data_IF_113335151159
#
_entry.id   IF_113335151159
#
_cell.length_a   1.000
_cell.length_b   1.000
_cell.length_c   1.000
_cell.angle_alpha   90.00
_cell.angle_beta   90.00
_cell.angle_gamma   90.00
#
_symmetry.space_group_name_H-M   'P 1'
#
loop_
_entity.id
_entity.type
_entity.pdbx_description
1 polymer ?
#
# COMPACT_ATOMS: atom_id res chain seq x y z
N UNK A 1 29.39 -1.16 17.33
CA UNK A 1 30.07 -1.08 16.03
C UNK A 1 29.48 -0.31 15.42
N UNK A 2 30.72 0.54 14.82
CA UNK A 2 30.27 1.81 14.49
C UNK A 2 29.73 1.12 13.11
N UNK A 3 29.34 2.09 11.74
CA UNK A 3 29.11 1.73 10.04
C UNK A 3 30.63 1.73 9.48
N UNK A 4 31.78 2.53 9.81
CA UNK A 4 32.79 2.51 9.63
C UNK A 4 33.68 0.80 9.83
N UNK A 5 33.49 0.81 10.97
CA UNK A 5 33.99 -0.50 11.65
C UNK A 5 33.48 -1.81 10.83
N UNK A 6 32.46 -1.97 10.26
CA UNK A 6 31.46 -2.40 9.71
C UNK A 6 31.97 -2.55 8.00
N UNK A 7 31.82 -1.46 7.44
CA UNK A 7 32.71 -1.48 6.07
C UNK A 7 33.94 -2.13 5.89
N UNK A 8 34.66 -1.81 6.61
CA UNK A 8 36.40 -2.20 7.01
C UNK A 8 36.02 -3.91 7.20
N UNK A 9 35.33 -4.23 7.82
CA UNK A 9 35.16 -5.85 7.71
C UNK A 9 34.40 -6.63 6.30
N UNK A 10 33.43 -5.47 5.74
CA UNK A 10 32.78 -5.97 4.28
C UNK A 10 34.19 -5.62 3.60
N UNK A 11 34.58 -5.04 3.68
CA UNK A 11 36.05 -4.32 2.64
C UNK A 11 36.62 -5.66 2.25
N UNK A 12 37.53 -6.14 3.48
CA UNK A 12 38.15 -7.81 3.70
C UNK A 12 37.56 -8.89 2.96
N UNK A 13 36.26 -8.74 2.40
CA UNK A 13 35.39 -10.04 1.85
C UNK A 13 35.58 -9.28 0.29
N UNK A 14 35.77 -8.29 -0.39
CA UNK A 14 35.92 -7.85 -1.22
C UNK A 14 34.68 -7.19 -1.43
N UNK A 15 33.76 -6.58 -0.55
CA UNK A 15 32.71 -6.42 -0.14
C UNK A 15 32.12 -4.69 -0.49
N UNK A 16 31.60 -4.02 -1.78
CA UNK A 16 31.79 -2.47 -1.15
C UNK A 16 30.34 -2.45 -0.81
N UNK A 17 30.30 -2.27 0.67
CA UNK A 17 29.43 -1.29 1.39
C UNK A 17 27.78 0.05 0.77
N UNK A 18 29.23 0.90 0.10
CA UNK A 18 28.36 2.34 0.34
C UNK A 18 28.16 2.07 -1.47
N UNK A 19 28.34 1.18 -2.43
CA UNK A 19 27.99 1.05 -3.21
C UNK A 19 26.72 0.15 -3.18
N UNK A 20 26.46 -0.99 -2.04
CA UNK A 20 25.76 -1.37 -1.70
C UNK A 20 23.99 -1.16 -1.64
N UNK A 21 24.81 0.08 -0.63
CA UNK A 21 23.19 1.58 -0.31
C UNK A 21 23.06 2.13 -0.83
N UNK A 22 24.20 2.51 -1.96
CA UNK A 22 23.26 3.59 -3.17
C UNK A 22 22.63 3.00 -4.24
N UNK A 23 22.46 1.30 -4.62
CA UNK A 23 21.99 0.46 -4.99
C UNK A 23 20.29 0.38 -4.56
N UNK A 24 20.54 -0.27 -3.03
CA UNK A 24 19.40 -0.36 -2.26
C UNK A 24 18.35 0.68 -2.14
N UNK A 25 19.04 1.86 -2.19
CA UNK A 25 18.30 3.03 -2.25
C UNK A 25 17.16 2.94 -3.32
N UNK A 26 17.79 2.65 -4.60
CA UNK A 26 17.00 3.09 -5.58
C UNK A 26 15.74 1.64 -6.37
N UNK A 27 16.19 0.67 -4.99
CA UNK A 27 14.96 -0.28 -5.54
C UNK A 27 14.01 0.08 -4.67
N UNK A 28 12.94 -0.09 -5.39
CA UNK A 28 11.58 0.31 -5.38
C UNK A 28 10.91 -0.59 -4.66
N UNK A 29 10.26 -0.58 -3.37
CA UNK A 29 9.31 -1.51 -2.69
C UNK A 29 7.56 -1.31 -2.31
N UNK A 30 7.10 -2.17 -3.08
CA UNK A 30 5.50 -1.30 -3.40
C UNK A 30 4.77 -1.87 -2.02
N UNK A 31 4.21 -0.79 -1.30
CA UNK A 31 3.47 -1.18 -0.08
C UNK A 31 2.16 -1.45 -0.09
N UNK A 32 1.09 -1.70 0.31
CA UNK A 32 0.12 -3.04 0.21
C UNK A 32 -0.77 -1.94 0.85
N UNK A 33 -1.79 -1.26 0.46
CA UNK A 33 -2.46 -0.51 0.94
C UNK A 33 -3.17 -0.83 2.28
N UNK A 34 -3.73 -2.39 2.12
CA UNK A 34 -4.58 -3.23 2.89
C UNK A 34 -4.19 -3.41 3.73
N UNK A 35 -2.87 -3.36 4.26
CA UNK A 35 -2.28 -3.28 5.44
C UNK A 35 -3.00 -2.34 6.85
N UNK A 36 -3.27 -1.42 5.89
CA UNK A 36 -3.93 0.06 7.12
C UNK A 36 -5.23 0.25 7.39
N UNK A 37 -6.34 -0.94 7.01
CA UNK A 37 -7.88 -1.25 7.23
C UNK A 37 -7.90 -2.12 7.39
N UNK A 38 -7.30 -3.49 7.68
CA UNK A 38 -7.37 -4.81 7.60
C UNK A 38 -8.66 -5.29 6.23
N UNK A 39 -7.28 -4.70 5.06
CA UNK A 39 -8.66 -5.42 3.79
C UNK A 39 -9.70 -4.91 3.70
N UNK A 40 -10.42 -3.75 4.51
CA UNK A 40 -11.76 -3.36 4.46
C UNK A 40 -11.95 -2.93 2.50
N UNK A 41 -11.70 -2.25 2.51
CA UNK A 41 -11.84 -1.43 1.72
C UNK A 41 -12.56 -0.09 1.45
N UNK A 42 -13.22 0.56 0.41
CA UNK A 42 -14.01 1.56 0.95
C UNK A 42 -15.22 1.80 0.01
N UNK A 43 -15.68 0.40 -0.33
CA UNK A 43 -16.55 -0.21 -1.48
C UNK A 43 -17.53 -0.87 -0.67
N UNK A 44 -17.56 -1.24 0.53
CA UNK A 44 -18.36 -2.46 1.29
C UNK A 44 -18.28 -2.47 2.56
N UNK A 45 -19.28 -3.17 3.59
CA UNK A 45 -19.18 -2.85 5.18
C UNK A 45 -19.56 -4.20 5.61
N UNK A 46 -19.70 -5.41 4.60
CA UNK A 46 -19.06 -6.60 4.98
C UNK A 46 -18.27 -7.26 5.27
N UNK A 47 -18.17 -8.61 5.41
CA UNK A 47 -16.81 -9.08 6.25
C UNK A 47 -15.68 -9.35 4.68
N UNK A 48 -14.44 -9.84 5.29
CA UNK A 48 -13.45 -10.08 4.21
C UNK A 48 -13.89 -11.50 4.09
N UNK A 49 -13.91 -11.93 3.08
CA UNK A 49 -13.95 -13.30 2.49
C UNK A 49 -13.06 -13.66 1.58
N UNK A 50 -12.83 -14.88 0.76
CA UNK A 50 -12.43 -15.14 -0.43
C UNK A 50 -11.08 -16.01 -0.15
N UNK A 51 -11.39 -16.75 1.66
CA UNK A 51 -10.36 -17.33 2.00
C UNK A 51 -9.30 -16.57 2.81
N UNK A 52 -9.11 -15.37 2.74
CA UNK A 52 -8.43 -14.58 3.89
C UNK A 52 -8.60 -13.98 4.92
N UNK A 53 -8.18 -13.32 5.91
CA UNK A 53 -8.89 -12.93 6.99
C UNK A 53 -7.50 -12.59 7.88
N UNK A 54 -7.62 -11.36 8.19
CA UNK A 54 -7.06 -10.41 9.52
C UNK A 54 -7.25 -10.74 10.29
N UNK A 55 -6.44 -11.28 11.56
CA UNK A 55 -6.37 -11.67 12.65
C UNK A 55 -6.25 -10.70 14.43
N UNK A 56 -6.70 -10.28 15.00
CA UNK A 56 -6.40 -9.35 16.09
C UNK A 56 -7.35 -8.49 15.84
N UNK A 57 -7.48 -7.55 17.37
CA UNK A 57 -8.64 -6.46 17.46
C UNK A 57 -7.52 -5.05 18.17
N UNK A 58 -6.42 -4.69 16.89
CA UNK A 58 -5.61 -3.65 17.56
C UNK A 58 -6.25 -2.48 17.38
N UNK A 59 -6.06 -1.24 18.23
CA UNK A 59 -7.20 -0.30 17.58
C UNK A 59 -6.70 0.95 16.27
N UNK A 60 -7.52 1.46 16.10
CA UNK A 60 -6.83 2.37 15.10
C UNK A 60 -6.59 2.74 13.59
N UNK A 61 -6.73 1.24 12.99
CA UNK A 61 -6.83 1.02 12.09
C UNK A 61 -7.83 2.47 10.97
N UNK A 62 -7.48 2.54 10.08
CA UNK A 62 -7.91 3.40 8.79
C UNK A 62 -9.52 3.28 8.59
N UNK A 63 -10.29 4.07 8.71
CA UNK A 63 -11.96 3.61 8.12
C UNK A 63 -12.47 4.98 7.19
N UNK A 64 -11.51 5.63 6.84
CA UNK A 64 -11.96 6.82 5.70
C UNK A 64 -10.69 6.99 4.69
N UNK A 65 -10.23 7.02 3.71
CA UNK A 65 -9.84 7.90 3.06
C UNK A 65 -8.66 8.25 3.37
N UNK A 66 -9.03 9.52 4.49
CA UNK A 66 -7.82 10.58 4.40
C UNK A 66 -7.27 9.98 5.81
N UNK A 67 -7.79 9.51 6.46
CA UNK A 67 -7.37 8.26 7.31
C UNK A 67 -5.96 7.26 7.17
N UNK A 68 -6.40 6.44 5.88
CA UNK A 68 -5.51 6.11 5.09
C UNK A 68 -4.06 6.40 4.79
N UNK A 69 -4.58 7.88 4.40
CA UNK A 69 -3.54 8.32 3.45
C UNK A 69 -2.17 8.99 4.61
N UNK A 70 -3.09 9.82 5.70
CA UNK A 70 -1.83 9.71 7.33
C UNK A 70 -1.13 8.92 7.59
N UNK A 71 -2.01 7.88 7.60
CA UNK A 71 -1.03 6.50 7.79
C UNK A 71 0.12 6.46 6.73
N UNK A 72 -0.15 6.54 5.63
CA UNK A 72 0.31 6.23 4.12
C UNK A 72 1.54 7.47 4.03
N UNK A 73 1.54 8.72 5.13
CA UNK A 73 2.54 9.32 4.87
C UNK A 73 3.48 9.52 6.59
N UNK A 74 2.71 8.74 7.04
CA UNK A 74 3.61 8.27 8.48
C UNK A 74 4.58 7.56 7.89
N UNK A 75 4.21 6.61 7.38
CA UNK A 75 5.22 5.19 6.89
C UNK A 75 5.97 5.55 6.30
N UNK A 76 5.96 6.91 4.93
CA UNK A 76 6.76 6.89 4.28
C UNK A 76 8.12 7.88 4.70
N UNK A 77 7.76 8.62 6.17
CA UNK A 77 8.52 9.16 6.62
C UNK A 77 9.35 8.37 7.35
N UNK A 78 8.69 7.17 8.11
CA UNK A 78 9.62 6.23 8.82
C UNK A 78 10.37 5.40 8.40
N UNK A 79 10.04 5.44 6.79
CA UNK A 79 10.76 4.33 5.62
C UNK A 79 12.26 4.67 5.00
N UNK A 80 13.06 4.73 4.42
CA UNK A 80 13.87 4.78 4.11
C UNK A 80 13.40 4.27 2.17
N UNK A 81 14.17 4.75 1.29
CA UNK A 81 13.90 4.06 -0.43
C UNK A 81 13.45 4.66 -1.05
N UNK A 82 13.40 4.04 -2.16
CA UNK A 82 11.76 4.40 -3.19
C UNK A 82 11.19 3.52 -2.65
N UNK A 83 9.64 3.74 -2.95
CA UNK A 83 8.38 3.53 -2.73
C UNK A 83 7.74 3.47 -3.53
N UNK A 84 6.76 2.55 -3.82
CA UNK A 84 5.20 2.68 -4.45
C UNK A 84 3.89 2.38 -3.66
N UNK A 85 2.85 2.93 -3.94
CA UNK A 85 1.64 2.39 -3.17
C UNK A 85 1.02 0.98 -4.20
N UNK A 86 0.93 -0.03 -3.62
CA UNK A 86 -0.19 -1.22 -4.27
C UNK A 86 -1.51 -1.06 -3.62
N UNK A 87 -2.39 -0.87 -4.82
CA UNK A 87 -3.75 -0.22 -4.08
C UNK A 87 -4.64 -1.67 -4.80
N UNK A 88 -5.50 -1.64 -4.33
CA UNK A 88 -6.57 -2.80 -4.80
C UNK A 88 -8.31 -1.90 -5.43
N UNK A 89 -8.79 -2.58 -6.28
CA UNK A 89 -9.94 -1.76 -6.14
C UNK A 89 -10.93 -1.31 -5.82
N UNK A 90 -11.22 -2.11 -4.75
CA UNK A 90 -11.86 -2.07 -3.79
C UNK A 90 -11.84 -0.43 -2.80
N UNK A 91 -10.60 0.36 -2.56
CA UNK A 91 -10.03 1.01 -2.23
C UNK A 91 -10.29 2.57 -3.46
N UNK A 92 -11.48 2.30 -4.33
CA UNK A 92 -11.61 3.52 -4.82
C UNK A 92 -12.66 4.61 -4.29
N UNK A 93 -12.46 5.66 -4.25
CA UNK A 93 -12.76 6.52 -3.17
C UNK A 93 -13.90 7.44 -4.46
N UNK A 94 -15.35 7.70 -4.19
CA UNK A 94 -15.90 7.87 -4.36
C UNK A 94 -16.64 9.86 -3.63
N UNK A 95 -17.28 10.58 -4.83
CA UNK A 95 -17.27 11.70 -4.38
C UNK A 95 -19.29 11.72 -3.59
N UNK A 96 -19.04 12.77 -3.18
CA UNK A 96 -20.59 12.76 -2.27
C UNK A 96 -21.61 12.70 -3.05
N UNK A 97 -22.31 11.56 -2.49
CA UNK A 97 -23.44 10.95 -3.64
C UNK A 97 -23.47 9.69 -4.88
N UNK A 98 -21.91 9.70 -5.26
CA UNK A 98 -21.03 9.23 -5.96
C UNK A 98 -21.11 7.98 -5.86
N UNK A 99 -21.54 6.55 -6.58
CA UNK A 99 -21.29 5.22 -6.24
C UNK A 99 -21.35 4.59 -8.32
N UNK A 100 -20.55 3.50 -7.82
CA UNK A 100 -20.30 2.58 -9.05
C UNK A 100 -20.03 1.38 -8.31
N UNK A 101 -20.33 0.11 -8.98
CA UNK A 101 -19.61 -1.14 -9.05
C UNK A 101 -18.40 -1.53 -9.49
N UNK A 102 -17.59 -2.50 -9.07
CA UNK A 102 -16.35 -2.63 -9.68
C UNK A 102 -16.64 -2.89 -11.13
N UNK A 103 -17.20 -3.82 -11.90
CA UNK A 103 -17.26 -3.71 -12.84
C UNK A 103 -17.69 -2.32 -13.90
N UNK A 104 -17.60 -0.87 -13.08
CA UNK A 104 -17.72 0.74 -13.58
C UNK A 104 -16.89 1.46 -13.05
N UNK A 105 -15.81 0.97 -12.79
CA UNK A 105 -14.44 2.16 -11.98
C UNK A 105 -13.78 2.49 -13.35
N UNK A 106 -13.46 3.37 -12.76
CA UNK A 106 -12.80 4.58 -13.94
C UNK A 106 -11.59 5.05 -13.22
N UNK A 107 -10.69 5.82 -13.86
CA UNK A 107 -9.59 6.50 -13.29
C UNK A 107 -10.02 7.47 -12.67
N UNK A 108 -10.97 8.37 -12.81
CA UNK A 108 -11.86 9.14 -11.92
C UNK A 108 -11.78 8.89 -10.24
N UNK A 109 -11.92 7.74 -9.97
CA UNK A 109 -12.13 7.80 -9.05
C UNK A 109 -10.90 6.83 -8.11
N UNK A 110 -9.66 6.79 -8.63
CA UNK A 110 -8.46 6.57 -8.12
C UNK A 110 -8.03 8.40 -7.94
N UNK A 111 -8.46 9.09 -8.37
CA UNK A 111 -7.49 10.53 -8.99
C UNK A 111 -6.86 11.01 -7.41
N UNK A 112 -7.26 10.93 -6.33
CA UNK A 112 -6.90 11.17 -4.70
C UNK A 112 -5.61 10.18 -4.64
N UNK A 113 -5.40 8.87 -5.24
CA UNK A 113 -4.59 8.04 -4.94
C UNK A 113 -3.27 8.61 -6.30
N UNK A 114 -3.60 9.14 -7.15
CA UNK A 114 -2.43 9.15 -8.11
C UNK A 114 -2.00 10.92 -7.92
N UNK A 115 -2.80 11.71 -6.88
CA UNK A 115 -2.47 12.77 -6.13
C UNK A 115 -1.86 12.55 -5.04
N UNK A 116 -1.73 11.55 -4.66
CA UNK A 116 -1.06 11.62 -3.34
C UNK A 116 0.33 10.99 -3.70
N UNK A 117 0.25 9.78 -4.78
CA UNK A 117 1.24 9.43 -5.65
C UNK A 117 2.14 10.67 -6.15
N UNK A 118 1.65 11.04 -6.17
CA UNK A 118 2.53 12.51 -7.39
C UNK A 118 3.13 13.68 -6.24
N UNK A 119 2.37 14.15 -5.11
CA UNK A 119 2.67 14.19 -3.83
C UNK A 119 4.08 13.83 -3.36
N UNK A 120 4.28 12.51 -3.34
CA UNK A 120 5.43 11.63 -2.39
C UNK A 120 6.31 11.14 -3.66
N UNK A 121 6.37 11.83 -5.28
CA UNK A 121 7.07 10.76 -5.83
C UNK A 121 7.05 9.30 -5.39
N UNK A 122 6.13 8.86 -6.08
CA UNK A 122 5.98 7.15 -5.24
C UNK A 122 4.88 6.79 -6.60
N UNK A 123 5.71 5.58 -7.04
CA UNK A 123 4.43 5.04 -8.27
C UNK A 123 3.22 4.47 -7.55
N UNK A 124 2.56 3.86 -8.92
CA UNK A 124 1.05 2.96 -8.53
C UNK A 124 0.92 1.74 -8.88
N UNK A 125 1.02 0.82 -8.57
CA UNK A 125 0.52 -0.41 -8.47
C UNK A 125 -0.59 -0.88 -8.50
N UNK A 126 -1.65 -1.83 -9.22
CA UNK A 126 -3.36 -1.76 -9.03
C UNK A 126 -3.29 -3.32 -9.24
N UNK A 127 -4.38 -3.80 -8.51
CA UNK A 127 -5.06 -5.34 -8.80
C UNK A 127 -6.72 -4.92 -8.82
N UNK A 128 -7.42 -5.42 -9.45
CA UNK A 128 -8.72 -5.94 -9.09
C UNK A 128 -9.18 -6.59 -8.01
N UNK A 129 -10.89 -6.76 -7.36
CA UNK A 129 -10.73 -6.69 -6.23
C UNK A 129 -11.84 -8.14 -6.79
N UNK A 130 -11.71 -9.20 -6.52
CA UNK A 130 -12.29 -10.43 -7.22
C UNK A 130 -12.63 -11.56 -5.54
N UNK A 131 -12.94 -10.46 -4.40
CA UNK A 131 -13.35 -11.30 -3.14
C UNK A 131 -14.24 -10.22 -2.27
N UNK A 132 -14.55 -10.30 -1.15
CA UNK A 132 -15.64 -9.65 -0.76
C UNK A 132 -16.82 -9.00 -1.32
N UNK A 133 -17.24 -9.21 -2.05
CA UNK A 133 -18.31 -9.10 -3.06
C UNK A 133 -19.55 -10.09 -3.63
N UNK A 134 -21.09 -9.55 -3.01
CA UNK A 134 -22.05 -10.60 -3.31
C UNK A 134 -22.20 -10.97 -4.69
N UNK A 135 -21.33 -10.81 -5.88
CA UNK A 135 -20.99 -11.40 -7.05
C UNK A 135 -20.47 -12.31 -6.96
N UNK A 136 -19.26 -12.53 -5.95
CA UNK A 136 -18.70 -13.93 -5.42
C UNK A 136 -19.10 -14.86 -5.06
N UNK A 137 -19.69 -16.16 -5.71
CA UNK A 137 -20.24 -17.08 -5.04
C UNK A 137 -19.33 -18.41 -4.99
N UNK A 138 -19.65 -19.35 -4.12
CA UNK A 138 -18.93 -20.46 -4.01
C UNK A 138 -17.02 -20.21 -4.25
N UNK A 139 -16.46 -19.31 -3.88
CA UNK A 139 -15.26 -18.58 -4.20
C UNK A 139 -14.82 -18.59 -5.87
N UNK A 140 -15.90 -18.45 -6.30
CA UNK A 140 -15.69 -17.98 -7.81
C UNK A 140 -16.20 -16.51 -8.13
#
# INVERSE_FOLDING_TARGET
MSYSEAKEKYAKLGIDTDAAIERLKKIPVALHCWQLDDVKGFDQDGPLTGGIQTTGNYPGKAMTPEQLFADYEKVFELTPGTKKINVHASYAIFEKGEYVDRDALEPKHFAKWVELAKKHHVGLDFNPTFFSSPRVKDGL
#
